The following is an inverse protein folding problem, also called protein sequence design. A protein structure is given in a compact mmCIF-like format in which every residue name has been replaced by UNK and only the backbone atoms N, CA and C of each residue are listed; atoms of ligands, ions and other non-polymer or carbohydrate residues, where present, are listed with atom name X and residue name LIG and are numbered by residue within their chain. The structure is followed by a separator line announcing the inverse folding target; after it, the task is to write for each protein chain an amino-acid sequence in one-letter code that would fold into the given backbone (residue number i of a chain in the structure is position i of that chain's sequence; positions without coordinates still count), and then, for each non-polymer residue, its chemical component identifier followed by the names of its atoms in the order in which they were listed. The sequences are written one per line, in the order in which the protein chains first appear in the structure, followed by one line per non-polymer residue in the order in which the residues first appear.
data_IF_262110979230
#
_entry.id   IF_262110979230
#
_cell.length_a   1.000
_cell.length_b   1.000
_cell.length_c   1.000
_cell.angle_alpha   90.00
_cell.angle_beta   90.00
_cell.angle_gamma   90.00
#
_symmetry.space_group_name_H-M   'P 1'
#
loop_
_entity.id
_entity.type
_entity.pdbx_description
1 polymer ?
#
# COMPACT_ATOMS: atom_id res chain seq x y z
N UNK A 1 -11.84 -31.95 -22.11
CA UNK A 1 -10.93 -31.65 -23.93
C UNK A 1 -11.46 -32.78 -24.94
N UNK A 2 -12.04 -32.37 -26.14
CA UNK A 2 -12.96 -32.87 -27.31
C UNK A 2 -11.13 -33.17 -28.46
N UNK A 3 -11.29 -34.21 -28.71
CA UNK A 3 -10.30 -35.06 -29.88
C UNK A 3 -10.98 -35.58 -30.82
N UNK A 4 -11.05 -35.08 -32.17
CA UNK A 4 -11.94 -35.54 -33.45
C UNK A 4 -10.72 -35.87 -34.01
N UNK A 5 -11.16 -36.86 -34.66
CA UNK A 5 -10.00 -37.36 -36.49
C UNK A 5 -11.05 -37.65 -37.41
N UNK A 6 -10.61 -37.49 -38.77
CA UNK A 6 -10.98 -37.63 -39.63
C UNK A 6 -10.84 -38.88 -40.33
N UNK A 7 -12.23 -39.91 -40.50
CA UNK A 7 -12.16 -41.12 -41.01
C UNK A 7 -11.50 -41.08 -42.60
N UNK A 8 -11.45 -42.60 -43.44
CA UNK A 8 -11.46 -42.64 -44.43
C UNK A 8 -12.41 -42.25 -45.52
N UNK A 9 -13.33 -41.84 -44.71
CA UNK A 9 -14.59 -41.16 -46.14
C UNK A 9 -14.85 -40.03 -45.55
N UNK A 10 -13.64 -39.12 -45.07
CA UNK A 10 -13.67 -37.15 -45.01
C UNK A 10 -14.67 -37.13 -44.01
N UNK A 11 -15.01 -38.19 -43.25
CA UNK A 11 -16.17 -38.02 -41.92
C UNK A 11 -15.02 -37.56 -40.85
N UNK A 12 -15.51 -36.27 -40.25
CA UNK A 12 -14.94 -35.96 -38.66
C UNK A 12 -16.02 -36.71 -37.73
N UNK A 13 -15.32 -37.98 -36.59
CA UNK A 13 -15.27 -38.49 -35.31
C UNK A 13 -14.92 -37.83 -34.55
N UNK A 14 -15.54 -38.17 -33.60
CA UNK A 14 -14.99 -37.38 -32.07
C UNK A 14 -14.22 -39.07 -31.52
N UNK A 15 -13.25 -38.96 -31.07
CA UNK A 15 -12.40 -40.11 -31.04
C UNK A 15 -12.14 -40.06 -29.43
N UNK A 16 -12.31 -38.69 -28.73
CA UNK A 16 -11.79 -39.07 -27.21
C UNK A 16 -12.74 -37.77 -27.11
N UNK A 17 -13.76 -38.01 -25.88
CA UNK A 17 -14.12 -36.94 -25.26
C UNK A 17 -14.04 -37.08 -23.73
N UNK A 18 -13.39 -35.71 -23.04
CA UNK A 18 -12.99 -36.32 -21.67
C UNK A 18 -13.83 -35.36 -21.14
N UNK A 19 -14.86 -35.68 -20.30
CA UNK A 19 -16.09 -35.28 -19.75
C UNK A 19 -15.79 -34.96 -18.35
N UNK A 20 -14.58 -35.17 -17.47
CA UNK A 20 -14.13 -35.08 -16.30
C UNK A 20 -13.20 -33.69 -15.97
N UNK A 21 -14.09 -33.38 -15.56
CA UNK A 21 -13.60 -32.04 -15.14
C UNK A 21 -13.72 -31.62 -13.34
N UNK A 22 -13.38 -30.28 -13.12
CA UNK A 22 -12.89 -30.01 -11.29
C UNK A 22 -14.20 -29.51 -11.19
N UNK A 23 -15.12 -29.45 -11.83
CA UNK A 23 -16.39 -28.74 -11.71
C UNK A 23 -17.52 -29.54 -12.10
N UNK A 24 -18.80 -29.41 -12.04
CA UNK A 24 -19.87 -30.23 -12.34
C UNK A 24 -20.13 -29.08 -13.90
N UNK A 25 -20.57 -29.87 -14.87
CA UNK A 25 -21.31 -29.41 -15.88
C UNK A 25 -22.50 -28.75 -15.99
N UNK A 26 -23.09 -27.52 -15.56
CA UNK A 26 -24.23 -27.05 -15.08
C UNK A 26 -24.64 -27.30 -16.63
N UNK A 27 -25.72 -28.25 -16.87
CA UNK A 27 -26.87 -28.23 -17.98
C UNK A 27 -28.03 -27.65 -17.91
N UNK A 28 -28.91 -27.12 -16.37
CA UNK A 28 -29.57 -26.44 -16.69
C UNK A 28 -29.53 -24.61 -17.21
N UNK A 29 -31.37 -24.41 -17.53
CA UNK A 29 -30.96 -23.42 -18.47
C UNK A 29 -30.76 -22.33 -17.05
N UNK A 30 -29.70 -21.44 -17.52
CA UNK A 30 -29.38 -20.31 -16.74
C UNK A 30 -30.67 -19.37 -16.07
N UNK A 31 -31.07 -19.92 -14.99
CA UNK A 31 -31.89 -18.79 -13.80
C UNK A 31 -31.21 -18.02 -13.40
N UNK A 32 -31.05 -16.48 -13.80
CA UNK A 32 -30.89 -15.38 -13.81
C UNK A 32 -29.87 -14.60 -12.62
N UNK A 33 -29.71 -15.25 -11.36
CA UNK A 33 -29.57 -14.80 -10.42
C UNK A 33 -28.48 -16.15 -10.03
N UNK A 34 -27.38 -15.56 -9.93
CA UNK A 34 -26.17 -16.23 -9.27
C UNK A 34 -26.47 -15.90 -8.06
N UNK A 35 -27.38 -16.64 -7.05
CA UNK A 35 -27.12 -16.46 -5.51
C UNK A 35 -25.98 -16.37 -5.37
N UNK A 36 -25.50 -14.89 -4.46
CA UNK A 36 -24.04 -14.94 -4.14
C UNK A 36 -23.55 -15.89 -3.41
N UNK A 37 -22.73 -16.43 -4.17
CA UNK A 37 -21.95 -17.72 -3.40
C UNK A 37 -21.29 -17.45 -1.91
N UNK A 38 -21.08 -18.55 -1.18
CA UNK A 38 -20.37 -17.96 0.34
C UNK A 38 -19.28 -17.73 -0.31
N UNK A 39 -18.20 -17.72 -1.00
CA UNK A 39 -16.78 -17.31 -1.57
C UNK A 39 -16.78 -15.68 -1.94
N UNK A 40 -18.29 -14.99 -2.31
CA UNK A 40 -18.11 -13.89 -3.01
C UNK A 40 -18.53 -13.16 -1.63
N UNK A 41 -19.24 -14.07 -0.73
CA UNK A 41 -19.75 -13.15 0.89
C UNK A 41 -18.41 -13.18 1.58
N UNK A 42 -17.13 -13.82 1.24
CA UNK A 42 -16.00 -13.94 2.19
C UNK A 42 -15.37 -12.71 1.16
N UNK A 43 -15.41 -13.11 0.03
CA UNK A 43 -14.77 -12.08 -0.80
C UNK A 43 -15.08 -10.82 -0.74
N UNK A 44 -16.12 -10.44 -0.20
CA UNK A 44 -16.89 -8.92 0.04
C UNK A 44 -16.69 -8.57 1.85
N UNK A 45 -17.08 -8.95 2.52
CA UNK A 45 -16.46 -9.50 3.86
C UNK A 45 -14.79 -9.08 4.22
N UNK A 46 -14.37 -9.98 3.84
CA UNK A 46 -12.53 -9.26 3.29
C UNK A 46 -12.10 -8.01 3.02
N UNK A 47 -13.00 -7.68 1.75
CA UNK A 47 -12.56 -6.58 1.07
C UNK A 47 -12.69 -5.50 1.93
N UNK A 48 -14.32 -5.43 3.21
CA UNK A 48 -14.51 -4.20 3.62
C UNK A 48 -13.72 -4.04 4.57
N UNK A 49 -12.71 -5.28 5.29
CA UNK A 49 -12.04 -5.32 6.08
C UNK A 49 -10.99 -4.81 6.03
N UNK A 50 -10.16 -5.27 5.25
CA UNK A 50 -8.88 -4.15 4.15
C UNK A 50 -9.03 -3.17 4.37
N UNK A 51 -10.12 -2.60 3.69
CA UNK A 51 -10.55 -0.93 3.39
C UNK A 51 -10.62 -0.47 4.95
N UNK A 52 -11.17 -1.15 5.56
CA UNK A 52 -11.16 -0.64 7.31
C UNK A 52 -9.81 -0.84 7.70
N UNK A 53 -9.10 -1.25 7.53
CA UNK A 53 -7.47 -2.02 7.98
C UNK A 53 -6.47 -0.44 7.33
N UNK A 54 -7.09 -0.33 5.77
CA UNK A 54 -6.29 0.23 4.93
C UNK A 54 -6.59 2.05 5.57
N UNK A 55 -8.02 2.18 5.55
CA UNK A 55 -7.78 3.82 5.92
C UNK A 55 -7.13 4.12 7.68
N UNK A 56 -7.22 3.31 8.47
CA UNK A 56 -6.62 3.36 9.70
C UNK A 56 -5.62 3.34 10.03
N UNK A 57 -4.98 2.79 9.19
CA UNK A 57 -3.29 2.86 8.45
C UNK A 57 -2.89 4.12 8.09
N UNK A 58 -3.55 4.91 7.37
CA UNK A 58 -3.38 6.24 6.89
C UNK A 58 -3.89 7.36 7.79
N UNK A 59 -4.47 7.32 8.40
CA UNK A 59 -4.71 7.95 9.87
C UNK A 59 -3.82 8.27 10.75
N UNK A 60 -3.15 6.92 10.83
CA UNK A 60 -1.89 6.48 11.59
C UNK A 60 -0.61 7.46 10.79
N UNK A 61 -0.71 7.46 9.76
CA UNK A 61 0.46 7.59 9.17
C UNK A 61 0.51 9.49 8.75
N UNK A 62 -0.93 9.59 8.93
CA UNK A 62 -1.42 11.32 8.62
C UNK A 62 -0.51 11.87 10.25
N UNK A 63 -1.09 11.17 11.44
CA UNK A 63 -0.51 11.41 12.63
C UNK A 63 0.72 11.43 12.62
N UNK A 64 1.64 10.52 12.43
CA UNK A 64 3.11 10.41 12.80
C UNK A 64 3.75 11.50 11.93
N UNK A 65 3.28 11.64 10.70
CA UNK A 65 3.90 13.09 9.75
C UNK A 65 3.86 14.49 10.20
N UNK A 66 2.37 14.22 10.57
CA UNK A 66 2.25 15.66 11.49
C UNK A 66 3.62 16.20 12.76
N UNK A 67 3.39 14.72 13.89
CA UNK A 67 4.14 14.96 15.06
C UNK A 67 6.32 15.19 14.46
N UNK A 68 6.13 14.42 13.17
CA UNK A 68 7.94 14.44 12.87
C UNK A 68 7.70 15.90 12.13
N UNK A 69 7.19 16.31 11.81
CA UNK A 69 6.80 17.67 11.23
C UNK A 69 7.25 18.88 12.18
N UNK A 70 6.11 18.58 13.55
CA UNK A 70 6.34 19.53 14.76
C UNK A 70 7.51 19.42 15.16
N UNK A 71 8.06 17.94 15.43
CA UNK A 71 9.66 17.88 15.77
C UNK A 71 10.63 18.26 15.16
N UNK A 72 10.68 18.55 13.83
CA UNK A 72 11.63 18.84 12.85
C UNK A 72 11.62 20.16 12.94
N UNK A 73 10.22 21.29 13.06
CA UNK A 73 10.54 22.53 12.98
C UNK A 73 11.38 23.00 14.19
N UNK A 74 11.04 22.09 15.77
CA UNK A 74 11.58 22.78 16.61
C UNK A 74 13.20 22.57 17.26
N UNK A 75 13.50 21.47 16.18
CA UNK A 75 14.92 20.88 15.94
C UNK A 75 15.42 22.08 15.29
N UNK A 76 14.77 23.01 14.07
CA UNK A 76 14.67 23.98 13.39
C UNK A 76 15.44 25.16 13.83
N UNK A 77 14.18 25.53 14.80
CA UNK A 77 14.11 26.58 15.91
C UNK A 77 15.27 26.84 16.80
N UNK A 78 15.67 25.15 17.03
CA UNK A 78 16.80 25.71 18.82
C UNK A 78 17.87 25.58 18.06
N UNK A 79 18.67 25.22 16.98
CA UNK A 79 19.32 25.28 15.83
C UNK A 79 19.61 26.85 15.24
N UNK A 80 18.46 27.42 14.92
CA UNK A 80 18.70 28.58 14.80
C UNK A 80 19.31 29.84 15.86
N UNK A 81 18.32 29.59 17.39
CA UNK A 81 18.43 30.06 18.47
C UNK A 81 20.14 30.12 18.92
N UNK A 82 20.76 28.41 19.07
CA UNK A 82 22.06 27.92 19.06
C UNK A 82 22.84 29.03 18.31
N UNK A 83 22.59 29.18 16.46
CA UNK A 83 23.68 29.73 15.73
C UNK A 83 23.65 31.03 16.36
N UNK A 84 22.23 31.91 16.75
CA UNK A 84 22.22 33.05 16.97
C UNK A 84 23.39 33.80 18.53
N UNK A 85 23.25 32.37 19.29
CA UNK A 85 23.82 32.48 20.21
C UNK A 85 25.31 32.86 20.03
N UNK A 86 25.85 31.70 19.14
CA UNK A 86 27.37 31.41 18.62
C UNK A 86 28.10 33.05 17.63
N UNK A 87 26.65 33.44 17.01
CA UNK A 87 27.36 34.60 16.13
C UNK A 87 27.61 35.37 17.20
N UNK A 88 26.73 35.77 18.13
CA UNK A 88 26.60 36.80 19.11
C UNK A 88 28.07 36.54 20.27
N UNK A 89 28.55 35.63 20.97
CA UNK A 89 30.00 35.27 21.50
C UNK A 89 30.88 35.54 20.19
N UNK A 90 30.63 34.76 18.79
CA UNK A 90 31.93 35.55 17.91
C UNK A 90 32.21 37.07 17.60
N UNK A 91 30.84 37.69 17.82
CA UNK A 91 30.93 39.38 17.70
C UNK A 91 31.76 40.16 18.88
N UNK A 92 31.92 39.14 20.10
CA UNK A 92 32.20 40.23 21.88
C UNK A 92 33.99 39.62 22.14
N UNK A 93 34.21 38.35 21.09
CA UNK A 93 36.04 37.54 20.76
C UNK A 93 36.45 38.77 20.99
N UNK A 94 36.33 40.05 20.05
CA UNK A 94 37.44 40.87 19.75
C UNK A 94 37.79 42.16 21.05
N UNK A 95 36.16 42.37 21.53
CA UNK A 95 36.07 43.11 22.94
C UNK A 95 36.74 42.45 24.08
N UNK A 96 37.32 41.27 23.93
CA UNK A 96 37.38 40.36 24.77
C UNK A 96 39.42 40.43 24.63
N UNK A 97 39.64 40.27 22.95
CA UNK A 97 40.84 40.90 23.24
C UNK A 97 41.94 41.85 23.27
N UNK A 98 40.51 42.90 22.98
CA UNK A 98 41.46 44.26 23.09
C UNK A 98 41.25 44.27 25.09
N UNK A 99 40.29 44.34 25.33
CA UNK A 99 40.21 44.28 26.62
C UNK A 99 41.46 43.39 27.60
N UNK A 100 42.00 42.20 27.21
CA UNK A 100 43.12 41.42 27.71
C UNK A 100 43.88 41.90 27.43
N UNK A 101 44.36 43.00 25.95
CA UNK A 101 46.07 43.52 25.92
C UNK A 101 45.89 44.90 26.87
N UNK A 102 45.10 45.36 27.52
CA UNK A 102 45.39 46.61 28.06
C UNK A 102 45.27 46.30 29.73
N UNK A 103 45.37 45.01 30.17
CA UNK A 103 45.74 44.88 31.23
C UNK A 103 47.28 44.52 31.55
#
# INVERSE_FOLDING_TARGET
MILVKSNKAGKWVVTKFVKDHNHPVVTAPREVHPAMDEKDKKIQELTTEIRGKKRLSALYQDQLTAFMKEVEEHINQLSKKVQKVVNNLKEFEPLEKELSQHR
#
